data_IF_647362054761
#
_entry.id   IF_647362054761
#
_cell.length_a   1.000
_cell.length_b   1.000
_cell.length_c   1.000
_cell.angle_alpha   90.00
_cell.angle_beta   90.00
_cell.angle_gamma   90.00
#
_symmetry.space_group_name_H-M   'P 1'
#
loop_
_entity.id
_entity.type
_entity.pdbx_description
1 polymer ?
#
# COMPACT_ATOMS: atom_id res chain seq x y z
N UNK A 1 21.56 81.34 2.36
CA UNK A 1 21.57 79.92 1.10
C UNK A 1 21.36 78.61 2.79
N UNK A 2 20.53 78.06 2.91
CA UNK A 2 20.38 77.16 4.16
C UNK A 2 21.94 76.12 3.89
N UNK A 3 22.59 75.96 4.75
CA UNK A 3 22.42 75.12 6.12
C UNK A 3 22.22 73.43 6.14
N UNK A 4 23.63 73.09 6.33
CA UNK A 4 23.89 71.97 7.27
C UNK A 4 22.31 71.51 8.27
N UNK A 5 22.36 70.46 8.82
CA UNK A 5 22.36 69.82 9.94
C UNK A 5 21.70 68.24 9.85
N UNK A 6 22.64 67.21 10.52
CA UNK A 6 22.44 66.79 12.19
C UNK A 6 21.25 65.92 11.87
N UNK A 7 21.70 64.60 12.64
CA UNK A 7 21.75 63.97 14.05
C UNK A 7 21.85 62.36 13.94
N UNK A 8 23.05 61.80 14.56
CA UNK A 8 22.73 60.84 14.91
C UNK A 8 22.71 60.70 16.87
N UNK A 9 22.71 59.78 17.58
CA UNK A 9 21.87 58.01 17.17
C UNK A 9 21.56 57.77 18.69
N UNK A 10 20.24 57.12 19.16
CA UNK A 10 20.21 56.38 20.33
C UNK A 10 19.53 54.92 20.26
N UNK A 11 19.94 53.83 20.98
CA UNK A 11 20.83 53.30 21.97
C UNK A 11 20.35 51.80 22.15
N UNK A 12 21.33 51.28 22.83
CA UNK A 12 21.62 50.61 24.53
C UNK A 12 20.56 49.29 23.99
N UNK A 13 21.36 48.14 23.46
CA UNK A 13 22.16 47.13 24.45
C UNK A 13 20.90 46.12 25.74
N UNK A 14 21.22 45.34 26.27
CA UNK A 14 21.29 44.30 27.01
C UNK A 14 20.13 43.30 26.46
N UNK A 15 20.30 42.08 26.82
CA UNK A 15 21.12 40.97 27.86
C UNK A 15 22.01 40.11 26.86
N UNK A 16 22.96 39.40 26.90
CA UNK A 16 23.91 38.35 27.38
C UNK A 16 23.07 37.76 27.92
N UNK A 17 23.68 36.19 27.57
CA UNK A 17 23.68 35.04 28.67
C UNK A 17 22.49 34.11 28.89
N UNK A 18 22.35 32.42 28.21
CA UNK A 18 22.65 31.45 28.65
C UNK A 18 22.12 30.41 27.46
N UNK A 19 23.32 29.48 27.59
CA UNK A 19 23.31 27.99 28.41
C UNK A 19 23.08 27.20 27.50
N UNK A 20 24.55 26.25 26.56
CA UNK A 20 24.36 25.52 26.66
C UNK A 20 23.69 23.88 27.49
N UNK A 21 23.68 22.80 26.63
CA UNK A 21 23.43 21.46 27.09
C UNK A 21 22.11 20.74 27.69
N UNK A 22 21.77 19.90 27.36
CA UNK A 22 20.76 18.49 27.30
C UNK A 22 21.79 17.75 27.49
N UNK A 23 21.31 16.40 27.81
CA UNK A 23 20.74 15.90 29.37
C UNK A 23 21.84 14.68 30.06
N UNK A 24 21.50 14.49 31.62
CA UNK A 24 21.92 13.53 31.80
C UNK A 24 21.40 13.65 33.44
N UNK A 25 20.54 12.67 33.80
CA UNK A 25 20.08 12.57 35.00
C UNK A 25 20.50 11.30 35.31
N UNK A 26 21.38 10.87 35.78
CA UNK A 26 21.76 9.28 36.73
C UNK A 26 21.44 9.59 38.27
N UNK A 27 20.37 8.84 38.95
CA UNK A 27 20.01 8.63 40.36
C UNK A 27 20.84 8.38 41.21
N UNK A 28 21.59 9.05 41.76
CA UNK A 28 22.40 8.70 43.13
C UNK A 28 21.92 8.04 44.36
N UNK A 29 22.30 7.02 45.14
CA UNK A 29 21.92 6.92 46.41
C UNK A 29 22.55 7.09 47.46
N UNK A 30 22.16 6.99 48.37
CA UNK A 30 22.69 6.74 49.67
C UNK A 30 21.89 6.71 51.18
N UNK A 31 22.37 6.34 52.22
CA UNK A 31 21.95 6.07 53.71
C UNK A 31 20.57 5.23 53.35
N UNK A 32 20.96 3.53 54.24
CA UNK A 32 22.30 3.31 54.67
C UNK A 32 21.80 3.34 56.14
N UNK A 33 22.24 2.34 56.99
CA UNK A 33 22.21 1.69 58.14
C UNK A 33 21.00 2.44 59.73
N UNK A 34 20.57 1.36 60.27
CA UNK A 34 21.10 0.34 61.01
C UNK A 34 20.82 -1.18 61.41
N UNK A 35 21.56 -2.09 61.32
CA UNK A 35 21.56 -3.55 61.72
C UNK A 35 20.90 -3.69 63.34
N UNK A 36 20.64 -4.64 63.84
CA UNK A 36 20.22 -6.73 63.41
C UNK A 36 19.71 -7.27 63.76
N UNK A 37 19.63 -8.49 63.52
CA UNK A 37 19.15 -9.63 64.17
C UNK A 37 18.80 -11.22 63.80
N UNK A 38 19.78 -11.60 63.26
CA UNK A 38 19.11 -13.20 62.74
C UNK A 38 18.73 -13.76 63.65
N UNK A 39 17.32 -14.37 63.21
CA UNK A 39 16.98 -15.94 63.58
C UNK A 39 16.17 -16.50 62.64
N UNK A 40 16.90 -17.50 62.35
CA UNK A 40 16.40 -18.92 61.17
C UNK A 40 15.17 -19.47 62.15
N UNK A 41 13.92 -19.63 61.45
CA UNK A 41 13.40 -20.90 61.54
C UNK A 41 12.48 -20.60 60.01
N UNK A 42 12.22 -22.30 59.64
CA UNK A 42 11.64 -22.21 58.78
C UNK A 42 10.32 -22.48 58.94
N UNK A 43 9.23 -21.50 58.40
CA UNK A 43 8.11 -21.71 57.63
C UNK A 43 7.34 -21.40 56.34
N UNK A 44 7.30 -21.59 55.07
CA UNK A 44 6.11 -21.68 54.48
C UNK A 44 5.97 -19.83 54.17
N UNK A 45 6.51 -18.90 53.44
CA UNK A 45 6.36 -17.96 52.78
C UNK A 45 5.36 -18.18 51.28
N UNK A 46 3.73 -17.39 51.70
CA UNK A 46 3.02 -17.15 50.55
C UNK A 46 3.61 -16.44 49.44
N UNK A 47 4.27 -16.75 48.41
CA UNK A 47 4.15 -16.03 47.22
C UNK A 47 3.29 -15.15 46.73
N UNK A 48 3.95 -14.07 47.28
CA UNK A 48 2.92 -12.92 46.61
C UNK A 48 3.21 -12.87 45.07
N UNK A 49 1.88 -13.53 44.59
CA UNK A 49 1.55 -13.00 43.29
C UNK A 49 1.43 -11.54 42.68
N UNK A 50 2.57 -11.40 42.51
CA UNK A 50 2.47 -9.42 41.96
C UNK A 50 1.45 -10.30 41.00
N UNK A 51 -0.11 -9.88 40.52
CA UNK A 51 -0.64 -9.97 39.37
C UNK A 51 -0.47 -8.80 38.37
N UNK A 52 0.83 -9.42 37.39
CA UNK A 52 0.99 -8.40 36.43
C UNK A 52 -0.21 -7.76 35.93
N UNK A 53 -1.18 -6.59 35.60
CA UNK A 53 -2.44 -6.08 35.17
C UNK A 53 -1.56 -6.35 33.42
N UNK A 54 -2.40 -7.25 32.66
CA UNK A 54 -1.93 -7.22 31.17
C UNK A 54 -2.57 -6.08 30.99
N UNK A 55 -1.62 -5.28 30.12
CA UNK A 55 -2.36 -3.83 29.36
C UNK A 55 -3.03 -5.37 28.48
N UNK A 56 -4.14 -4.16 27.99
CA UNK A 56 -4.60 -4.80 27.39
C UNK A 56 -4.54 -4.78 25.48
N UNK A 57 -4.07 -6.00 24.97
CA UNK A 57 -3.61 -5.80 23.83
C UNK A 57 -4.56 -5.12 22.71
N UNK A 58 -4.38 -3.77 22.84
CA UNK A 58 -4.97 -3.23 21.90
C UNK A 58 -5.47 -4.38 20.40
N UNK A 59 -6.60 -4.65 20.49
CA UNK A 59 -7.58 -5.45 19.08
C UNK A 59 -7.16 -4.59 18.21
N UNK A 60 -6.17 -4.97 17.25
CA UNK A 60 -5.83 -4.06 15.62
C UNK A 60 -7.00 -4.11 15.02
N UNK A 61 -8.02 -3.26 14.43
CA UNK A 61 -9.42 -3.16 14.15
C UNK A 61 -9.02 -4.00 12.77
N UNK A 62 -10.12 -5.38 12.50
CA UNK A 62 -10.18 -6.01 11.64
C UNK A 62 -9.47 -5.00 9.86
N UNK A 63 -8.61 -5.33 9.13
CA UNK A 63 -8.29 -4.42 8.36
C UNK A 63 -8.98 -4.76 7.06
N UNK A 64 -9.84 -3.71 6.97
CA UNK A 64 -10.74 -3.72 5.58
C UNK A 64 -10.04 -3.58 4.08
N UNK A 65 -9.95 -4.67 3.75
CA UNK A 65 -9.40 -5.56 2.61
C UNK A 65 -9.76 -5.89 1.91
N UNK A 66 -9.54 -6.04 0.67
CA UNK A 66 -10.36 -6.74 -0.10
C UNK A 66 -9.31 -7.26 -1.37
N UNK A 67 -9.61 -8.64 -1.87
CA UNK A 67 -8.47 -9.68 -2.67
C UNK A 67 -9.26 -9.74 -4.08
N UNK A 68 -8.55 -9.16 -5.32
CA UNK A 68 -9.20 -9.47 -6.75
C UNK A 68 -8.32 -10.01 -7.68
N UNK A 69 -8.94 -10.67 -8.38
CA UNK A 69 -7.83 -11.19 -9.91
C UNK A 69 -8.29 -10.72 -11.15
N UNK A 70 -7.47 -10.35 -11.59
CA UNK A 70 -7.44 -9.78 -13.56
C UNK A 70 -6.85 -11.08 -14.17
N UNK A 71 -7.14 -11.24 -15.16
CA UNK A 71 -6.25 -12.26 -16.31
C UNK A 71 -6.95 -12.44 -17.27
N UNK A 72 -5.62 -12.40 -18.36
CA UNK A 72 -5.95 -12.30 -19.53
C UNK A 72 -4.68 -13.36 -20.38
N UNK A 73 -5.51 -14.54 -21.02
CA UNK A 73 -4.51 -15.53 -21.58
C UNK A 73 -3.68 -16.11 -20.09
N UNK A 74 -2.55 -16.36 -20.32
CA UNK A 74 -2.24 -17.26 -18.93
C UNK A 74 -1.61 -16.61 -17.73
N UNK A 75 -1.61 -14.63 -18.44
CA UNK A 75 -1.21 -13.88 -17.36
C UNK A 75 -2.19 -13.56 -16.48
N UNK A 76 -1.93 -13.88 -14.76
CA UNK A 76 -2.98 -13.79 -13.72
C UNK A 76 -2.62 -12.42 -12.91
N UNK A 77 -3.33 -11.68 -12.40
CA UNK A 77 -2.85 -10.07 -11.49
C UNK A 77 -3.82 -10.42 -10.41
N UNK A 78 -3.41 -10.49 -9.09
CA UNK A 78 -4.03 -10.49 -7.79
C UNK A 78 -3.95 -9.02 -7.24
N UNK A 79 -4.77 -8.81 -7.36
CA UNK A 79 -4.61 -7.33 -6.15
C UNK A 79 -5.12 -7.54 -5.04
N UNK A 80 -4.21 -6.67 -4.15
CA UNK A 80 -4.87 -6.94 -2.86
C UNK A 80 -4.80 -5.29 -2.67
N UNK A 81 -5.89 -5.07 -2.00
CA UNK A 81 -6.76 -3.60 -1.77
C UNK A 81 -6.95 -3.78 -0.07
N UNK A 82 -5.90 -2.36 0.06
CA UNK A 82 -6.43 -1.71 2.03
C UNK A 82 -6.72 -0.46 1.70
N UNK A 83 -7.21 0.13 2.82
CA UNK A 83 -7.40 1.59 2.66
C UNK A 83 -5.82 2.02 3.00
N UNK A 84 -5.73 2.98 2.67
CA UNK A 84 -4.31 3.91 2.09
C UNK A 84 -4.48 5.37 2.00
N UNK A 85 -3.59 5.70 1.33
CA UNK A 85 -2.93 6.98 0.85
C UNK A 85 -3.11 7.30 -0.74
N UNK A 86 -3.04 5.89 -1.44
CA UNK A 86 -3.39 6.37 -2.98
C UNK A 86 -2.35 5.35 -3.51
N UNK A 87 -1.09 4.62 -2.82
CA UNK A 87 -0.03 3.95 -3.33
C UNK A 87 -0.43 2.65 -4.24
N UNK A 88 0.09 3.14 -5.37
CA UNK A 88 -0.26 1.21 -6.30
C UNK A 88 1.18 0.96 -6.18
N UNK A 89 1.23 -0.35 -6.66
CA UNK A 89 2.31 -1.08 -6.60
C UNK A 89 2.72 -2.09 -6.83
N UNK A 90 3.11 -2.48 -8.36
CA UNK A 90 3.27 -3.84 -9.50
C UNK A 90 4.67 -5.29 -8.86
N UNK A 91 4.62 -5.81 -8.26
CA UNK A 91 5.47 -6.77 -8.16
C UNK A 91 6.85 -5.83 -7.21
N UNK A 92 6.36 -4.85 -6.33
CA UNK A 92 6.85 -4.13 -5.57
C UNK A 92 7.33 -2.66 -6.54
N UNK A 93 7.36 -2.54 -7.30
CA UNK A 93 7.67 -0.97 -8.11
C UNK A 93 6.19 -0.66 -8.44
N UNK A 94 6.64 1.02 -8.24
CA UNK A 94 5.63 1.86 -9.00
C UNK A 94 4.76 1.49 -10.20
N UNK A 95 3.69 2.15 -10.33
CA UNK A 95 2.97 1.59 -11.71
C UNK A 95 3.42 2.71 -12.98
N UNK A 96 4.13 3.59 -12.86
CA UNK A 96 4.92 4.67 -13.38
C UNK A 96 6.37 4.00 -13.76
N UNK A 97 6.63 2.78 -13.45
CA UNK A 97 7.88 2.11 -13.96
C UNK A 97 7.64 0.55 -14.44
N UNK A 98 5.99 0.58 -14.86
CA UNK A 98 5.93 -0.41 -15.76
C UNK A 98 6.33 -0.67 -17.28
N UNK A 99 7.24 -1.54 -17.24
CA UNK A 99 7.62 -1.80 -18.86
C UNK A 99 6.49 -3.10 -19.72
N UNK A 100 6.62 -2.55 -21.01
CA UNK A 100 6.83 -1.67 -21.68
C UNK A 100 6.33 -0.45 -21.65
N UNK A 101 6.85 0.91 -21.97
CA UNK A 101 6.56 2.18 -21.72
C UNK A 101 5.27 2.68 -22.56
N UNK A 102 5.11 2.21 -23.95
CA UNK A 102 3.86 2.28 -24.65
C UNK A 102 2.57 2.17 -24.12
N UNK A 103 2.62 0.23 -23.73
CA UNK A 103 1.15 -0.09 -22.84
C UNK A 103 1.43 -0.01 -21.47
N UNK A 104 2.05 1.43 -20.91
CA UNK A 104 2.35 1.94 -19.45
C UNK A 104 0.74 2.50 -19.43
N UNK A 105 0.61 3.23 -20.23
CA UNK A 105 -1.43 4.03 -20.56
C UNK A 105 -2.31 2.92 -20.31
N UNK A 106 -2.37 1.81 -20.88
CA UNK A 106 -3.24 0.48 -20.74
C UNK A 106 -3.27 0.56 -19.68
N UNK A 107 -2.38 0.13 -18.31
CA UNK A 107 -2.71 0.05 -16.79
C UNK A 107 -2.98 1.10 -16.34
N UNK A 108 -3.05 2.40 -16.54
CA UNK A 108 -3.56 4.08 -16.05
C UNK A 108 -5.12 4.19 -16.34
N UNK A 109 -5.68 3.47 -17.59
CA UNK A 109 -6.80 3.68 -18.30
C UNK A 109 -8.13 3.83 -16.95
N UNK A 110 -8.02 2.60 -15.73
CA UNK A 110 -9.17 2.33 -14.76
C UNK A 110 -8.88 3.82 -13.90
N UNK A 111 -7.48 4.05 -13.64
CA UNK A 111 -7.00 5.74 -12.86
C UNK A 111 -7.91 6.62 -13.53
N UNK A 112 -7.12 7.03 -14.74
CA UNK A 112 -7.93 8.10 -15.65
C UNK A 112 -9.46 8.28 -15.67
N UNK A 113 -10.09 6.85 -15.78
CA UNK A 113 -11.80 6.55 -16.00
C UNK A 113 -12.33 7.53 -15.03
N UNK A 114 -12.10 6.90 -13.74
CA UNK A 114 -12.55 7.33 -12.22
C UNK A 114 -11.73 8.66 -11.76
N UNK A 115 -10.68 9.04 -11.90
CA UNK A 115 -10.32 9.97 -11.62
C UNK A 115 -9.53 9.67 -9.95
N UNK A 116 -8.38 10.48 -10.29
CA UNK A 116 -7.69 10.00 -8.67
C UNK A 116 -7.79 10.23 -7.05
N UNK A 117 -8.88 10.98 -7.14
CA UNK A 117 -10.28 11.31 -5.94
C UNK A 117 -10.23 9.85 -5.27
N UNK A 118 -10.70 9.11 -6.43
CA UNK A 118 -11.34 7.45 -5.55
C UNK A 118 -10.19 6.95 -5.41
N UNK A 119 -9.29 7.39 -5.76
CA UNK A 119 -7.92 6.13 -5.69
C UNK A 119 -7.30 6.69 -4.06
N UNK A 120 -7.08 8.07 -3.75
CA UNK A 120 -6.98 8.45 -2.28
C UNK A 120 -6.74 7.53 -1.57
N UNK A 121 -8.04 7.11 -1.61
CA UNK A 121 -8.30 6.37 -0.07
C UNK A 121 -8.08 4.92 0.33
N UNK A 122 -7.46 4.16 -1.18
CA UNK A 122 -6.89 2.88 -1.05
C UNK A 122 -5.69 2.97 -1.83
N UNK A 123 -4.58 1.96 -1.43
CA UNK A 123 -3.75 1.12 -1.22
C UNK A 123 -3.58 -0.40 -1.86
N UNK A 124 -2.91 -0.62 -3.28
CA UNK A 124 -3.01 -1.41 -3.90
C UNK A 124 -2.03 -1.86 -4.29
N UNK A 125 -1.21 -3.78 -3.90
CA UNK A 125 -0.49 -3.94 -3.93
C UNK A 125 -1.18 -5.58 -5.24
N UNK A 126 -0.49 -5.79 -6.34
CA UNK A 126 -0.45 -6.18 -7.80
C UNK A 126 0.66 -6.72 -7.34
N UNK A 127 0.16 -8.05 -7.44
CA UNK A 127 1.26 -9.34 -7.39
C UNK A 127 0.89 -9.95 -9.13
N UNK A 128 1.74 -10.05 -9.83
CA UNK A 128 1.50 -10.79 -11.70
C UNK A 128 2.47 -11.86 -11.68
N UNK A 129 1.60 -12.87 -12.81
CA UNK A 129 2.35 -13.76 -12.83
C UNK A 129 2.42 -14.40 -13.83
N UNK A 130 3.07 -15.41 -14.95
CA UNK A 130 2.50 -15.92 -15.95
C UNK A 130 2.35 -15.05 -17.48
N UNK A 131 1.95 -15.54 -18.38
CA UNK A 131 1.97 -14.60 -19.67
C UNK A 131 3.24 -14.18 -19.88
N UNK A 132 2.88 -12.99 -21.23
CA UNK A 132 3.90 -12.01 -21.49
C UNK A 132 3.58 -10.54 -21.30
N UNK A 133 4.15 -9.87 -21.68
CA UNK A 133 4.13 -8.21 -21.01
C UNK A 133 2.87 -7.47 -21.64
N UNK A 134 2.64 -8.32 -23.08
CA UNK A 134 1.15 -7.24 -23.39
C UNK A 134 -0.04 -8.17 -21.95
N UNK A 135 -0.48 -9.54 -22.30
CA UNK A 135 -1.02 -9.68 -21.32
C UNK A 135 -0.89 -9.55 -19.92
N UNK A 136 -0.30 -9.48 -19.29
CA UNK A 136 0.33 -8.63 -17.94
C UNK A 136 -0.45 -7.46 -17.65
N UNK A 137 -0.33 -6.56 -18.63
CA UNK A 137 -0.72 -5.32 -18.72
C UNK A 137 -2.18 -5.44 -18.59
N UNK A 138 -2.98 -6.03 -19.59
CA UNK A 138 -4.55 -5.92 -19.78
C UNK A 138 -5.03 -7.05 -18.41
N UNK A 139 -4.42 -7.91 -17.40
CA UNK A 139 -4.36 -8.96 -16.67
C UNK A 139 -4.67 -7.33 -15.40
N UNK A 140 -3.07 -6.74 -15.24
CA UNK A 140 -3.10 -5.46 -14.59
C UNK A 140 -4.19 -4.44 -14.43
N UNK A 141 -4.77 -3.92 -14.79
CA UNK A 141 -5.58 -3.00 -15.76
C UNK A 141 -7.16 -3.58 -15.40
N UNK A 142 -7.10 -5.04 -15.26
CA UNK A 142 -8.41 -5.79 -14.87
C UNK A 142 -8.72 -6.07 -13.60
N UNK A 143 -7.32 -6.39 -13.02
CA UNK A 143 -7.52 -6.31 -11.55
C UNK A 143 -7.36 -5.10 -10.62
N UNK A 144 -6.85 -3.97 -11.20
CA UNK A 144 -7.52 -2.45 -10.66
C UNK A 144 -8.77 -2.60 -10.61
N UNK A 145 -9.20 -2.13 -11.79
CA UNK A 145 -10.44 -1.91 -11.76
C UNK A 145 -11.91 -2.87 -11.28
N UNK A 146 -11.53 -3.77 -11.06
CA UNK A 146 -11.97 -5.30 -9.91
C UNK A 146 -12.44 -4.78 -8.85
N UNK A 147 -10.76 -4.27 -8.15
CA UNK A 147 -10.38 -4.16 -6.80
C UNK A 147 -10.99 -2.92 -5.95
N UNK A 148 -11.38 -2.08 -6.87
CA UNK A 148 -11.80 -0.47 -6.44
C UNK A 148 -13.08 -1.02 -6.44
N UNK A 149 -14.02 -1.53 -7.68
CA UNK A 149 -15.93 -2.03 -7.29
C UNK A 149 -15.87 -2.42 -6.20
N UNK A 150 -15.27 -3.90 -6.08
CA UNK A 150 -15.06 -4.88 -5.10
C UNK A 150 -15.14 -4.33 -3.59
N UNK A 151 -13.92 -3.12 -3.51
CA UNK A 151 -14.00 -2.03 -2.49
C UNK A 151 -14.99 -1.18 -1.87
N UNK A 152 -15.26 -0.58 -2.78
CA UNK A 152 -16.72 0.22 -2.93
C UNK A 152 -17.95 -0.51 -2.58
N UNK A 153 -18.04 -1.83 -2.93
CA UNK A 153 -19.22 -3.04 -2.81
C UNK A 153 -19.20 -3.30 -1.13
N UNK A 154 -17.76 -2.99 -0.63
CA UNK A 154 -17.50 -3.77 0.83
C UNK A 154 -18.00 -2.83 2.20
N UNK A 155 -17.25 -1.67 1.74
CA UNK A 155 -16.88 -0.56 2.51
C UNK A 155 -17.31 1.00 2.45
N UNK A 156 -17.87 1.18 1.18
CA UNK A 156 -18.17 2.52 1.23
C UNK A 156 -19.59 2.50 1.27
N UNK A 157 -20.41 2.18 -0.32
CA UNK A 157 -21.57 2.55 -0.42
C UNK A 157 -22.18 1.84 -2.02
N UNK A 158 -23.41 1.57 -2.42
CA UNK A 158 -24.12 1.23 -3.60
C UNK A 158 -24.39 1.88 -5.07
N UNK A 159 -23.90 3.44 -4.29
CA UNK A 159 -24.48 4.43 -5.41
C UNK A 159 -23.12 4.67 -6.08
N UNK A 160 -22.28 4.75 -5.82
CA UNK A 160 -20.80 5.05 -6.10
C UNK A 160 -20.67 4.34 -6.45
N UNK A 161 -20.47 2.80 -5.77
CA UNK A 161 -20.09 1.36 -6.99
C UNK A 161 -20.86 1.30 -8.21
N UNK A 162 -22.26 1.52 -8.62
CA UNK A 162 -22.91 1.49 -9.69
C UNK A 162 -22.77 2.52 -10.57
N UNK A 163 -22.21 3.63 -10.27
CA UNK A 163 -21.19 4.81 -10.92
C UNK A 163 -20.15 4.48 -11.65
N UNK A 164 -19.43 3.83 -10.26
CA UNK A 164 -17.72 3.40 -10.72
C UNK A 164 -17.93 2.27 -11.97
N UNK A 165 -19.49 1.40 -11.70
CA UNK A 165 -19.32 -0.31 -12.34
C UNK A 165 -19.78 0.23 -13.96
N UNK A 166 -20.89 1.49 -14.14
CA UNK A 166 -21.26 1.74 -15.44
C UNK A 166 -20.28 2.84 -16.11
N UNK A 167 -19.39 3.80 -16.01
CA UNK A 167 -18.31 4.50 -16.31
C UNK A 167 -17.44 3.32 -16.70
N UNK A 168 -17.13 2.14 -16.36
CA UNK A 168 -16.24 1.51 -16.84
C UNK A 168 -16.75 0.38 -17.80
N UNK A 169 -17.97 0.16 -17.49
CA UNK A 169 -18.90 -0.61 -18.27
C UNK A 169 -18.84 -0.30 -19.86
N UNK A 170 -19.44 1.38 -19.62
CA UNK A 170 -19.49 1.94 -20.87
C UNK A 170 -18.22 2.46 -21.67
N UNK A 171 -17.42 2.61 -20.97
CA UNK A 171 -15.78 2.19 -21.76
C UNK A 171 -15.56 1.23 -22.58
N UNK A 172 -15.12 0.08 -21.55
CA UNK A 172 -14.78 -0.95 -21.66
C UNK A 172 -15.06 -2.05 -20.95
N UNK A 173 -16.05 -3.33 -21.27
CA UNK A 173 -16.88 -4.42 -20.47
C UNK A 173 -15.60 -5.41 -19.97
N UNK A 174 -14.11 -5.48 -20.79
CA UNK A 174 -12.89 -6.14 -20.51
C UNK A 174 -12.44 -5.69 -18.69
N UNK A 175 -12.66 -4.40 -18.30
CA UNK A 175 -12.06 -3.74 -17.11
C UNK A 175 -12.91 -4.99 -16.45
N UNK A 176 -13.89 -5.42 -16.58
CA UNK A 176 -14.79 -6.22 -15.40
C UNK A 176 -14.47 -7.59 -15.77
N UNK A 177 -15.21 -7.87 -17.10
CA UNK A 177 -15.09 -9.18 -17.46
C UNK A 177 -13.88 -9.61 -18.01
N UNK A 178 -13.66 -10.96 -17.85
CA UNK A 178 -12.25 -11.48 -17.96
C UNK A 178 -12.22 -12.00 -19.61
N UNK A 179 -11.42 -11.66 -20.19
CA UNK A 179 -11.83 -12.48 -21.49
C UNK A 179 -11.22 -13.95 -21.86
N UNK A 180 -11.89 -14.79 -22.03
CA UNK A 180 -12.06 -16.18 -22.14
C UNK A 180 -11.06 -16.59 -23.33
N UNK A 181 -10.88 -15.88 -24.24
CA UNK A 181 -10.32 -16.43 -25.49
C UNK A 181 -8.63 -17.69 -25.16
N UNK A 182 -8.61 -18.63 -25.35
CA UNK A 182 -7.49 -19.43 -25.07
C UNK A 182 -6.70 -19.82 -26.45
N UNK A 183 -5.56 -20.55 -26.31
CA UNK A 183 -4.76 -20.74 -27.24
C UNK A 183 -5.16 -22.41 -27.90
N UNK A 184 -5.61 -22.83 -28.85
CA UNK A 184 -6.31 -23.89 -29.43
C UNK A 184 -5.06 -25.27 -29.26
N UNK A 185 -5.01 -26.06 -28.86
CA UNK A 185 -4.16 -27.07 -28.94
C UNK A 185 -3.71 -27.18 -30.36
N UNK A 186 -2.66 -27.65 -30.80
CA UNK A 186 -1.71 -28.40 -31.99
C UNK A 186 -2.19 -29.53 -32.18
N UNK A 187 -3.03 -29.50 -33.80
CA UNK A 187 -3.28 -31.00 -34.26
C UNK A 187 -2.32 -31.61 -35.03
N UNK A 188 -1.93 -33.05 -35.05
CA UNK A 188 -1.37 -33.53 -35.90
C UNK A 188 -1.31 -33.01 -37.84
N UNK A 189 -0.10 -33.68 -38.17
CA UNK A 189 0.18 -33.26 -39.44
C UNK A 189 -0.05 -31.67 -39.94
N UNK A 190 0.50 -30.96 -39.67
CA UNK A 190 1.20 -29.35 -39.80
C UNK A 190 1.45 -28.82 -38.32
N UNK A 191 2.15 -27.87 -38.71
CA UNK A 191 2.57 -26.73 -37.72
C UNK A 191 2.01 -26.01 -36.51
N UNK A 192 0.77 -26.10 -36.60
CA UNK A 192 -0.15 -25.26 -35.77
C UNK A 192 -1.55 -25.91 -35.90
N UNK A 193 -2.44 -25.57 -34.80
CA UNK A 193 -3.73 -25.39 -34.48
C UNK A 193 -4.35 -26.14 -35.40
N UNK A 194 -4.55 -24.90 -36.75
CA UNK A 194 -5.06 -25.38 -38.12
C UNK A 194 -4.47 -25.16 -39.18
N UNK A 195 -3.10 -24.91 -39.03
CA UNK A 195 -2.14 -25.15 -40.04
C UNK A 195 -1.97 -26.15 -40.57
N UNK A 196 -1.92 -27.19 -41.74
CA UNK A 196 -1.61 -28.37 -41.99
C UNK A 196 -0.18 -28.08 -43.35
N UNK A 197 0.55 -29.01 -43.53
CA UNK A 197 1.33 -29.03 -44.16
C UNK A 197 0.84 -29.10 -45.74
N UNK A 198 1.62 -28.16 -46.72
CA UNK A 198 1.68 -28.48 -48.24
C UNK A 198 1.49 -29.86 -48.55
N UNK A 199 0.54 -30.36 -49.48
CA UNK A 199 0.76 -31.46 -50.19
C UNK A 199 1.14 -31.27 -51.61
N UNK A 200 2.14 -32.19 -51.93
CA UNK A 200 2.82 -32.50 -53.46
C UNK A 200 1.90 -33.43 -53.79
N UNK A 201 1.08 -33.17 -54.96
CA UNK A 201 0.75 -34.19 -55.78
C UNK A 201 1.46 -34.74 -56.32
N UNK A 202 2.81 -35.75 -56.42
CA UNK A 202 3.36 -36.53 -57.26
C UNK A 202 3.24 -38.14 -57.19
#
# INVERSE_FOLDING_TARGET
IFTKHKITPHAFSFLSFAFQFLPKRSVNLLSLFDKPYALISVASSPRVRIEREATPAIMAAPIESVQCFGRKKTAVAVTYCKRGRGLIKINGCPIELVEPEILRYKAYEPILLLGRHRFAGVDMRIRVKGGGHTSQIYAIRQSIAKALVAYYQKYVDEQSKKEIKDILVRYDRTLLVADPRRCEPKKFGGRGARARFQKSYR
#
